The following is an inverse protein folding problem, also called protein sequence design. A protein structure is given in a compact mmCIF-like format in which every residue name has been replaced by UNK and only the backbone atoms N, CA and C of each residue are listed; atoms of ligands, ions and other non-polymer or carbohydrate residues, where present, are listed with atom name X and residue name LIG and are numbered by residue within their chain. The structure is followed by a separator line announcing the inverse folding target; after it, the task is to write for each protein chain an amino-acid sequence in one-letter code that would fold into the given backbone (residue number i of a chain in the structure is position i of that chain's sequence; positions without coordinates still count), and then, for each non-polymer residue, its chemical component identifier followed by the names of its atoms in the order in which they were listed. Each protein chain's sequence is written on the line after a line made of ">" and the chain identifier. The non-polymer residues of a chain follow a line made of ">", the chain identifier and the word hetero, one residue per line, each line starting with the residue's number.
data_IF_692322359537
#
_entry.id   IF_692322359537
#
_cell.length_a   1.000
_cell.length_b   1.000
_cell.length_c   1.000
_cell.angle_alpha   90.00
_cell.angle_beta   90.00
_cell.angle_gamma   90.00
#
_symmetry.space_group_name_H-M   'P 1'
#
loop_
_entity.id
_entity.type
_entity.pdbx_description
1 polymer ?
#
# COMPACT_ATOMS: atom_id res chain seq x y z
N UNK A 1 12.87 -3.43 2.60
CA UNK A 1 11.37 -2.83 2.57
C UNK A 1 10.37 -2.24 1.73
N UNK A 2 9.63 -2.48 1.80
CA UNK A 2 8.54 -2.16 0.41
C UNK A 2 8.97 -0.73 0.42
N UNK A 3 8.95 -0.26 -0.72
CA UNK A 3 8.77 1.30 -1.29
C UNK A 3 7.77 1.39 -1.98
N UNK A 4 7.58 3.11 -2.58
CA UNK A 4 6.41 2.84 -3.43
C UNK A 4 6.84 3.83 -4.64
N UNK A 5 5.73 3.87 -5.64
CA UNK A 5 6.18 4.47 -6.20
C UNK A 5 5.32 5.81 -6.54
N UNK A 6 5.89 7.04 -7.45
CA UNK A 6 5.29 8.29 -7.56
C UNK A 6 3.88 8.32 -7.67
N UNK A 7 3.55 7.30 -8.48
CA UNK A 7 2.23 7.06 -8.75
C UNK A 7 1.15 6.41 -7.98
N UNK A 8 1.73 5.54 -7.16
CA UNK A 8 1.89 4.59 -5.92
C UNK A 8 0.79 5.95 -5.37
N UNK A 9 2.13 6.34 -4.70
CA UNK A 9 1.65 7.19 -3.29
C UNK A 9 0.56 8.34 -3.85
N UNK A 10 0.37 8.87 -5.04
CA UNK A 10 -0.74 9.33 -5.78
C UNK A 10 -1.59 8.86 -5.94
N UNK A 11 -2.07 7.72 -6.09
CA UNK A 11 -3.34 7.14 -5.95
C UNK A 11 -3.69 6.86 -4.32
N UNK A 12 -3.01 6.48 -3.82
CA UNK A 12 -3.25 5.68 -2.73
C UNK A 12 -4.28 7.22 -1.87
N UNK A 13 -3.33 8.03 -2.10
CA UNK A 13 -4.09 9.47 -1.43
C UNK A 13 -5.26 9.89 -2.10
N UNK A 14 -5.41 9.95 -3.07
CA UNK A 14 -7.20 9.79 -3.94
C UNK A 14 -7.83 9.11 -3.94
N UNK A 15 -7.29 7.45 -3.65
CA UNK A 15 -8.41 6.32 -2.64
C UNK A 15 -8.84 7.13 -0.85
N UNK A 16 -8.03 7.01 -0.71
CA UNK A 16 -7.58 7.66 0.90
C UNK A 16 -8.82 8.92 0.68
N UNK A 17 -8.64 9.98 0.46
CA UNK A 17 -9.25 11.50 0.12
C UNK A 17 -10.68 11.27 -0.29
N UNK A 18 -10.79 10.70 -1.42
CA UNK A 18 -12.37 9.91 -1.91
C UNK A 18 -13.04 9.26 -1.16
N UNK A 19 -12.63 8.52 0.14
CA UNK A 19 -13.67 7.70 1.27
C UNK A 19 -13.37 8.86 1.89
N UNK A 20 -13.32 9.98 2.42
CA UNK A 20 -13.21 11.18 3.85
C UNK A 20 -12.94 10.58 4.60
N UNK A 21 -11.91 9.80 4.60
CA UNK A 21 -11.19 9.14 5.90
C UNK A 21 -10.13 10.23 6.62
N UNK A 22 -10.60 10.47 7.99
CA UNK A 22 -9.73 11.49 8.55
C UNK A 22 -7.93 11.22 8.55
N UNK A 23 -7.19 11.88 8.61
CA UNK A 23 -5.97 12.77 8.52
C UNK A 23 -5.01 11.81 8.89
N UNK A 24 -4.17 11.11 8.54
CA UNK A 24 -3.53 10.09 9.20
C UNK A 24 -4.37 8.78 8.76
N UNK A 25 -5.46 8.78 8.34
CA UNK A 25 -5.82 7.60 6.83
C UNK A 25 -4.81 7.01 6.17
N UNK A 26 -4.91 5.56 5.80
CA UNK A 26 -3.39 4.88 4.75
C UNK A 26 -4.51 3.90 4.32
N UNK A 27 -3.67 2.98 3.39
CA UNK A 27 -4.08 1.58 2.81
C UNK A 27 -3.36 0.51 4.04
N UNK A 28 -4.22 0.03 4.29
CA UNK A 28 -3.15 -1.33 4.64
C UNK A 28 -3.45 -2.57 3.88
N UNK A 29 -2.39 -3.14 3.67
CA UNK A 29 -2.37 -4.47 3.22
C UNK A 29 -2.06 -5.73 3.97
N UNK A 30 -2.56 -6.55 4.15
CA UNK A 30 -2.13 -7.63 4.84
C UNK A 30 -2.00 -8.61 3.86
N UNK A 31 -1.23 -10.38 4.41
CA UNK A 31 -1.31 -11.35 3.77
C UNK A 31 -1.09 -12.28 4.86
N UNK A 32 -1.91 -13.68 4.08
CA UNK A 32 -2.25 -14.51 4.95
C UNK A 32 -1.00 -15.59 5.05
N UNK A 33 -0.26 -15.13 5.00
CA UNK A 33 1.25 -15.71 4.96
C UNK A 33 2.88 -14.96 4.62
N UNK A 34 3.89 -15.28 5.09
CA UNK A 34 5.12 -14.21 4.26
C UNK A 34 5.77 -15.02 3.54
N UNK A 35 5.05 -16.38 2.65
CA UNK A 35 4.58 -16.48 0.81
C UNK A 35 3.93 -16.16 0.22
N UNK A 36 3.49 -15.57 0.79
CA UNK A 36 1.43 -14.78 0.02
C UNK A 36 2.14 -14.32 -1.33
N UNK A 37 1.54 -14.62 -2.32
CA UNK A 37 1.07 -13.71 -4.01
C UNK A 37 -0.08 -12.96 -3.70
N UNK A 38 -0.81 -13.59 -2.85
CA UNK A 38 -2.34 -12.44 -2.78
C UNK A 38 -2.48 -11.31 -1.62
N UNK A 39 -2.69 -10.21 -2.00
CA UNK A 39 -2.52 -9.22 -0.62
C UNK A 39 -4.49 -8.74 -0.19
N UNK A 40 -4.73 -8.78 0.89
CA UNK A 40 -5.91 -7.98 1.17
C UNK A 40 -5.28 -6.81 1.44
N UNK A 41 -6.36 -5.76 0.74
CA UNK A 41 -6.35 -4.35 0.60
C UNK A 41 -7.64 -3.34 1.27
N UNK A 42 -7.44 -2.46 2.33
CA UNK A 42 -8.11 -1.74 2.96
C UNK A 42 -7.83 -0.79 3.25
N UNK A 43 -8.62 0.29 3.42
CA UNK A 43 -8.75 1.50 3.78
C UNK A 43 -8.96 1.91 5.52
N UNK A 44 -7.63 2.23 5.96
CA UNK A 44 -7.53 2.29 7.68
C UNK A 44 -7.47 3.84 8.04
N UNK A 45 -8.03 3.90 9.18
CA UNK A 45 -7.76 5.49 9.61
C UNK A 45 -6.10 5.63 10.79
N UNK A 46 -5.93 4.02 11.04
CA UNK A 46 -4.61 4.14 11.50
C UNK A 46 -3.86 3.02 11.18
N UNK A 47 -2.61 2.89 11.72
CA UNK A 47 -1.64 1.41 11.76
C UNK A 47 -2.01 0.36 12.82
N UNK A 48 -2.20 -0.57 12.84
CA UNK A 48 -2.13 -1.63 13.85
C UNK A 48 -1.03 -1.32 14.60
N UNK A 49 -0.98 -2.27 16.07
CA UNK A 49 0.62 -2.52 16.79
C UNK A 49 0.60 -3.61 15.69
N UNK A 50 2.25 -3.65 15.62
CA UNK A 50 2.83 -4.30 14.72
C UNK A 50 3.18 -3.84 13.27
N UNK A 51 2.15 -3.12 12.75
CA UNK A 51 2.57 -2.54 10.97
C UNK A 51 3.80 -2.06 11.08
N UNK A 52 4.09 -2.43 10.03
CA UNK A 52 5.34 -1.14 9.42
C UNK A 52 4.22 -0.39 8.67
N UNK A 53 5.27 0.95 8.83
CA UNK A 53 4.53 2.30 8.41
C UNK A 53 5.10 2.43 7.25
N UNK A 54 4.87 2.70 5.47
CA UNK A 54 5.41 3.44 4.67
C UNK A 54 4.96 4.46 4.38
N UNK A 55 5.32 5.22 4.41
CA UNK A 55 4.99 6.86 3.54
C UNK A 55 5.98 7.28 2.79
N UNK A 56 5.24 8.05 1.66
CA UNK A 56 6.16 8.39 -0.10
C UNK A 56 4.98 9.31 0.04
N UNK A 57 5.64 10.93 -0.37
CA UNK A 57 5.00 12.13 -0.94
C UNK A 57 3.55 12.08 0.19
N UNK A 58 3.92 11.75 1.13
CA UNK A 58 2.59 12.17 2.20
C UNK A 58 1.15 10.72 2.26
N UNK A 59 1.69 9.71 1.25
CA UNK A 59 1.09 8.93 1.19
C UNK A 59 1.26 7.72 2.30
N UNK A 60 0.00 7.11 2.98
CA UNK A 60 0.55 5.63 4.06
C UNK A 60 0.22 4.99 3.30
N UNK A 61 1.24 3.66 3.76
CA UNK A 61 0.76 2.56 3.95
C UNK A 61 1.20 1.96 4.91
N UNK A 62 0.18 1.08 5.00
CA UNK A 62 0.42 0.14 6.39
C UNK A 62 0.74 -1.41 6.15
N UNK A 63 1.66 -2.04 6.90
CA UNK A 63 1.41 -3.21 6.02
C UNK A 63 1.68 -4.26 7.58
N UNK A 64 0.71 -5.17 7.54
CA UNK A 64 0.62 -6.23 8.36
C UNK A 64 1.84 -6.89 8.66
N UNK A 65 2.23 -7.55 9.99
CA UNK A 65 3.31 -8.07 10.01
C UNK A 65 3.84 -9.11 8.84
N UNK A 66 3.26 -10.20 8.70
CA UNK A 66 3.31 -10.79 7.41
C UNK A 66 3.75 -10.30 5.96
N UNK A 67 2.64 -9.26 5.63
CA UNK A 67 3.20 -8.22 4.16
C UNK A 67 4.16 -7.91 4.39
N UNK A 68 4.84 -6.90 5.66
CA UNK A 68 6.25 -6.73 5.78
C UNK A 68 7.04 -7.47 5.51
N UNK A 69 6.89 -8.82 6.07
CA UNK A 69 8.32 -9.55 5.40
C UNK A 69 8.18 -10.09 3.64
N UNK A 70 6.89 -10.83 3.19
CA UNK A 70 6.49 -10.65 2.24
C UNK A 70 6.94 -10.25 0.95
N UNK A 71 6.46 -8.35 1.05
CA UNK A 71 6.61 -7.50 0.61
C UNK A 71 8.55 -6.85 0.61
N UNK A 72 9.33 -7.48 1.26
CA UNK A 72 10.13 -6.69 1.54
C UNK A 72 10.80 -7.07 0.33
N UNK A 73 12.58 -6.07 -0.01
CA UNK A 73 13.04 -5.59 -1.40
C UNK A 73 11.68 -5.62 -2.59
N UNK A 74 10.85 -4.82 -2.45
CA UNK A 74 9.41 -4.75 -3.15
C UNK A 74 9.39 -3.04 -3.27
N UNK A 75 8.63 -3.23 -4.59
CA UNK A 75 8.06 -1.75 -4.77
C UNK A 75 6.69 -1.82 -4.79
N UNK A 76 5.55 -1.11 -4.56
CA UNK A 76 4.43 -0.95 -4.60
C UNK A 76 4.33 0.60 -5.98
N UNK A 77 3.67 -0.22 -7.11
CA UNK A 77 3.31 0.78 -8.48
C UNK A 77 2.01 0.72 -8.30
N UNK A 78 1.44 1.24 -9.09
CA UNK A 78 -0.21 1.82 -9.38
C UNK A 78 0.05 2.33 -10.92
N UNK A 79 -1.25 1.23 -11.23
CA UNK A 79 -1.70 1.50 -12.89
C UNK A 79 -3.16 1.88 -12.62
N UNK A 80 -3.82 3.05 -13.61
CA UNK A 80 -5.45 3.51 -13.94
C UNK A 80 -5.61 3.20 -15.24
N UNK A 81 -6.47 2.29 -15.16
CA UNK A 81 -7.02 1.75 -16.37
C UNK A 81 -7.85 2.85 -17.08
N UNK A 82 -8.13 3.38 -18.62
CA UNK A 82 -8.99 4.36 -18.97
C UNK A 82 -10.13 4.09 -18.81
N UNK A 83 -10.88 3.00 -18.10
CA UNK A 83 -12.08 2.80 -17.45
C UNK A 83 -12.54 3.55 -16.11
N UNK A 84 -11.11 4.13 -15.34
CA UNK A 84 -10.85 4.30 -14.27
C UNK A 84 -11.01 3.64 -13.05
N UNK A 85 -11.17 2.33 -13.41
CA UNK A 85 -10.17 1.17 -12.82
C UNK A 85 -8.75 1.15 -11.83
N UNK A 86 -8.37 1.02 -10.94
CA UNK A 86 -7.06 1.19 -9.93
C UNK A 86 -6.69 -0.27 -10.05
N UNK A 87 -5.75 -0.35 -10.38
CA UNK A 87 -4.81 -1.38 -10.30
C UNK A 87 -3.57 -1.38 -9.50
N UNK A 88 -3.29 -2.12 -8.43
CA UNK A 88 -1.83 -2.03 -7.57
C UNK A 88 -1.11 -3.23 -8.35
N UNK A 89 0.35 -3.02 -8.37
CA UNK A 89 1.63 -3.96 -9.27
C UNK A 89 2.32 -3.78 -7.88
N UNK A 90 3.21 -5.23 -8.14
CA UNK A 90 4.40 -5.58 -7.03
C UNK A 90 5.54 -6.00 -7.60
N UNK A 91 6.14 -5.05 -8.08
CA UNK A 91 7.34 -4.95 -8.82
C UNK A 91 8.93 -5.35 -7.73
N UNK A 92 9.47 -6.09 -8.04
CA UNK A 92 11.09 -5.73 -7.77
C UNK A 92 11.66 -4.46 -7.45
N UNK A 93 12.01 -4.69 -5.95
CA UNK A 93 12.45 -3.28 -6.12
C UNK A 93 13.82 -2.70 -7.19
N UNK A 94 13.94 -1.54 -7.41
CA UNK A 94 15.36 -0.92 -8.45
C UNK A 94 16.51 -1.11 -7.36
N UNK A 95 17.48 -1.93 -7.75
CA UNK A 95 18.78 -1.51 -6.47
C UNK A 95 19.70 -0.36 -7.45
#
# INVERSE_FOLDING_TARGET
>A
MLTLTDTAATVVKEIVAGNGAPEGSGLRIEAEDTDATQFGVSITPAPESGDAVVEQSGARVYLGERATIALDDKTLDASVAEDGRVSFDILPQAL
#
